data_IF_052883144509
#
_entry.id   IF_052883144509
#
_cell.length_a   1.000
_cell.length_b   1.000
_cell.length_c   1.000
_cell.angle_alpha   90.00
_cell.angle_beta   90.00
_cell.angle_gamma   90.00
#
_symmetry.space_group_name_H-M   'P 1'
#
loop_
_entity.id
_entity.type
_entity.pdbx_description
1 polymer ?
#
# COMPACT_ATOMS: atom_id res chain seq x y z
N UNK A 1 27.81 -63.78 15.46
CA UNK A 1 26.99 -62.84 16.11
C UNK A 1 25.63 -62.83 15.74
N UNK A 2 24.37 -63.02 16.42
CA UNK A 2 22.84 -63.49 16.33
C UNK A 2 22.36 -62.08 15.72
N UNK A 3 22.02 -61.91 14.57
CA UNK A 3 21.11 -60.74 13.94
C UNK A 3 19.87 -60.76 14.31
N UNK A 4 19.60 -59.50 14.87
CA UNK A 4 18.71 -59.21 15.68
C UNK A 4 17.16 -59.30 14.87
N UNK A 5 16.04 -59.61 15.07
CA UNK A 5 14.94 -60.03 14.44
C UNK A 5 14.78 -58.77 13.82
N UNK A 6 14.40 -58.74 12.38
CA UNK A 6 13.96 -57.37 11.52
C UNK A 6 12.94 -56.43 12.21
N UNK A 7 11.85 -57.61 12.96
CA UNK A 7 10.90 -56.39 13.64
C UNK A 7 10.88 -55.58 14.58
N UNK A 8 11.86 -55.95 15.60
CA UNK A 8 12.18 -55.32 16.80
C UNK A 8 13.21 -54.00 16.38
N UNK A 9 13.62 -53.87 14.93
CA UNK A 9 14.32 -52.33 14.38
C UNK A 9 13.14 -51.42 13.48
N UNK A 10 12.54 -52.07 12.56
CA UNK A 10 11.27 -51.72 12.01
C UNK A 10 10.47 -51.00 12.86
N UNK A 11 10.39 -51.29 14.03
CA UNK A 11 9.41 -50.74 14.89
C UNK A 11 9.55 -49.16 15.49
N UNK A 12 10.73 -48.67 16.04
CA UNK A 12 11.56 -47.88 16.53
C UNK A 12 11.99 -46.76 15.68
N UNK A 13 11.91 -47.20 14.19
CA UNK A 13 12.41 -46.74 13.14
C UNK A 13 11.18 -45.95 12.62
N UNK A 14 10.21 -46.99 12.21
CA UNK A 14 8.63 -46.28 11.88
C UNK A 14 8.38 -45.33 12.41
N UNK A 15 8.50 -45.51 14.23
CA UNK A 15 8.02 -44.20 15.21
C UNK A 15 8.66 -43.26 15.22
N UNK A 16 10.24 -43.05 14.88
CA UNK A 16 11.22 -42.06 14.78
C UNK A 16 10.80 -41.13 13.24
N UNK A 17 10.48 -41.70 12.68
CA UNK A 17 10.06 -40.95 10.86
C UNK A 17 8.76 -40.74 11.34
N UNK A 18 7.55 -40.88 11.77
CA UNK A 18 6.21 -40.61 11.95
C UNK A 18 6.37 -39.48 13.21
N UNK A 19 7.43 -39.22 13.95
CA UNK A 19 8.10 -37.85 15.27
C UNK A 19 8.22 -36.48 14.13
N UNK A 20 9.77 -37.18 13.10
CA UNK A 20 9.96 -35.83 12.44
C UNK A 20 9.04 -35.24 11.75
N UNK A 21 8.08 -36.16 10.71
CA UNK A 21 6.85 -35.00 10.34
C UNK A 21 6.07 -34.05 10.79
N UNK A 22 6.01 -34.35 11.68
CA UNK A 22 4.96 -33.83 12.71
C UNK A 22 5.49 -32.28 13.32
N UNK A 23 7.09 -32.32 13.14
CA UNK A 23 7.79 -31.18 13.99
C UNK A 23 7.54 -30.32 13.07
N UNK A 24 8.12 -30.47 11.07
CA UNK A 24 8.09 -29.42 10.77
C UNK A 24 6.70 -29.00 9.73
N UNK A 25 5.63 -29.20 10.73
CA UNK A 25 4.50 -28.76 9.74
C UNK A 25 3.81 -27.58 10.38
N UNK A 26 4.51 -26.96 11.00
CA UNK A 26 4.27 -25.22 11.38
C UNK A 26 3.51 -23.99 9.87
N UNK A 27 2.27 -24.69 9.30
CA UNK A 27 1.75 -23.91 8.22
C UNK A 27 1.54 -22.56 9.11
N UNK A 28 2.45 -21.55 8.44
CA UNK A 28 2.40 -19.74 9.27
C UNK A 28 1.48 -19.58 8.37
N UNK A 29 0.28 -19.68 9.83
CA UNK A 29 -1.16 -18.67 9.56
C UNK A 29 -0.65 -17.10 9.04
N UNK A 30 -1.53 -16.71 8.10
CA UNK A 30 -0.96 -15.59 7.31
C UNK A 30 -1.54 -14.24 8.91
N UNK A 31 -0.03 -13.38 8.26
CA UNK A 31 -0.52 -12.78 9.68
C UNK A 31 -1.51 -11.56 8.87
N UNK A 32 -2.14 -10.84 9.46
CA UNK A 32 -3.07 -9.73 9.22
C UNK A 32 -2.29 -8.76 8.31
N UNK A 33 -0.89 -8.74 8.19
CA UNK A 33 0.09 -7.75 7.28
C UNK A 33 -0.20 -8.47 6.17
N UNK A 34 -0.35 -9.90 5.66
CA UNK A 34 0.30 -10.45 5.14
C UNK A 34 -0.55 -10.16 3.55
N UNK A 35 -1.82 -10.02 4.07
CA UNK A 35 -2.37 -9.29 2.87
C UNK A 35 -2.58 -7.64 2.75
N UNK A 36 -1.83 -6.88 3.50
CA UNK A 36 -1.53 -5.40 2.86
C UNK A 36 -0.10 -5.84 1.66
N UNK A 37 0.64 -6.57 2.60
CA UNK A 37 2.17 -7.08 1.65
C UNK A 37 1.63 -7.40 0.51
N UNK A 38 0.85 -8.76 0.24
CA UNK A 38 0.26 -8.80 -1.04
C UNK A 38 -0.45 -7.48 -2.39
N UNK A 39 -1.25 -7.19 -1.22
CA UNK A 39 -1.97 -5.56 -2.04
C UNK A 39 -0.61 -4.58 -2.54
N UNK A 40 0.19 -4.29 -1.80
CA UNK A 40 1.20 -3.71 -1.86
C UNK A 40 2.46 -4.20 -2.58
N UNK A 41 2.69 -5.42 -2.89
CA UNK A 41 4.03 -6.11 -3.80
C UNK A 41 2.82 -6.64 -5.11
N UNK A 42 1.86 -6.87 -5.14
CA UNK A 42 1.02 -7.09 -6.59
C UNK A 42 1.93 -5.61 -7.70
N UNK A 43 2.52 -5.72 -8.38
CA UNK A 43 2.84 -4.88 -9.69
C UNK A 43 1.40 -4.16 -9.87
N UNK A 44 1.48 -3.12 -10.41
CA UNK A 44 0.52 -2.66 -11.12
C UNK A 44 -0.05 -2.83 -12.46
N UNK A 45 -0.56 -4.32 -12.27
CA UNK A 45 -1.06 -4.60 -13.44
C UNK A 45 -2.28 -3.29 -13.84
N UNK A 46 -1.83 -3.23 -15.36
CA UNK A 46 -2.40 -2.62 -16.67
C UNK A 46 -3.53 -2.55 -16.16
N UNK A 47 -3.84 -0.96 -15.55
CA UNK A 47 -5.42 -0.83 -15.08
C UNK A 47 -6.39 -1.25 -15.75
N UNK A 48 -7.44 -2.40 -15.88
CA UNK A 48 -8.05 -2.49 -16.45
C UNK A 48 -9.40 -1.50 -16.51
N UNK A 49 -9.01 -0.60 -17.50
CA UNK A 49 -10.12 0.48 -17.52
C UNK A 49 -11.57 -0.38 -17.91
N UNK A 50 -12.48 -0.43 -16.38
CA UNK A 50 -13.64 -0.60 -16.23
C UNK A 50 -14.42 -0.04 -17.08
N UNK A 51 -15.82 -0.48 -17.31
CA UNK A 51 -17.01 0.81 -18.53
C UNK A 51 -17.40 2.20 -17.65
N UNK A 52 -16.86 1.61 -16.09
CA UNK A 52 -17.19 2.93 -15.30
C UNK A 52 -16.42 4.31 -15.32
N UNK A 53 -15.05 3.79 -15.95
CA UNK A 53 -14.00 4.87 -16.11
C UNK A 53 -14.30 5.26 -17.53
N UNK A 54 -15.45 5.34 -18.43
CA UNK A 54 -15.57 5.91 -19.14
C UNK A 54 -16.90 7.12 -19.24
N UNK A 55 -17.29 7.62 -18.08
CA UNK A 55 -17.73 8.37 -17.53
C UNK A 55 -16.82 9.56 -17.01
N UNK A 56 -15.31 9.36 -17.00
CA UNK A 56 -14.49 10.66 -16.52
C UNK A 56 -13.60 10.85 -17.87
N UNK A 57 -13.88 10.21 -18.73
CA UNK A 57 -13.33 9.80 -19.93
C UNK A 57 -13.31 11.26 -20.99
N UNK A 58 -14.65 12.23 -20.36
CA UNK A 58 -15.13 12.92 -20.77
C UNK A 58 -14.22 14.28 -20.93
N UNK A 59 -13.25 14.20 -20.11
CA UNK A 59 -11.98 15.33 -20.02
C UNK A 59 -10.95 15.08 -20.67
N UNK A 60 -10.70 14.81 -21.77
CA UNK A 60 -9.99 14.52 -22.72
C UNK A 60 -8.33 15.61 -22.59
N UNK A 61 -8.42 16.45 -21.60
CA UNK A 61 -7.33 17.20 -21.36
C UNK A 61 -6.71 16.83 -20.30
N UNK A 62 -6.55 15.51 -19.56
CA UNK A 62 -6.09 15.28 -18.68
C UNK A 62 -4.90 14.49 -18.95
N UNK A 63 -3.36 14.59 -18.42
CA UNK A 63 -1.94 14.07 -18.65
C UNK A 63 -2.29 12.83 -18.18
N UNK A 64 -1.74 11.57 -19.61
CA UNK A 64 -1.80 10.60 -19.05
C UNK A 64 -0.62 10.04 -18.12
N UNK A 65 0.06 10.86 -17.81
CA UNK A 65 1.36 10.59 -17.11
C UNK A 65 1.16 11.11 -15.90
N UNK A 66 1.62 10.66 -14.64
CA UNK A 66 1.29 11.63 -13.49
C UNK A 66 2.59 12.22 -12.77
N UNK A 67 2.66 13.45 -12.34
CA UNK A 67 3.87 13.81 -11.74
C UNK A 67 4.39 13.40 -10.75
N UNK A 68 6.05 13.44 -10.83
CA UNK A 68 6.63 13.02 -9.98
C UNK A 68 6.18 13.65 -8.61
N UNK A 69 5.93 13.31 -7.08
CA UNK A 69 5.69 13.60 -5.99
C UNK A 69 6.02 14.96 -5.48
N UNK A 70 7.39 15.22 -5.58
CA UNK A 70 8.16 15.74 -5.01
C UNK A 70 7.88 17.70 -6.00
N UNK A 71 7.70 17.29 -7.10
CA UNK A 71 7.13 18.20 -7.97
C UNK A 71 5.97 19.07 -7.61
N UNK A 72 5.20 18.30 -6.57
CA UNK A 72 4.44 18.27 -6.45
C UNK A 72 3.82 19.59 -4.76
N UNK A 73 5.70 19.65 -4.07
CA UNK A 73 5.50 20.30 -3.02
C UNK A 73 5.62 21.89 -2.81
N UNK A 74 5.63 22.74 -4.15
CA UNK A 74 5.48 23.95 -4.49
C UNK A 74 3.89 24.02 -4.07
N UNK A 75 3.17 23.42 -4.19
CA UNK A 75 1.96 23.46 -4.13
C UNK A 75 1.18 23.67 -2.78
N UNK A 76 2.16 22.78 -1.58
CA UNK A 76 2.02 23.05 -0.65
C UNK A 76 1.90 24.62 0.32
N UNK A 77 1.19 24.89 1.63
CA UNK A 77 1.66 26.06 1.93
C UNK A 77 2.77 26.39 2.54
N UNK A 78 3.59 27.47 2.47
CA UNK A 78 5.01 27.35 2.93
C UNK A 78 4.88 27.48 4.23
N UNK A 79 5.50 26.98 5.13
CA UNK A 79 5.60 27.09 7.14
C UNK A 79 5.48 28.76 7.14
N UNK A 80 5.04 29.15 8.18
CA UNK A 80 4.91 30.14 9.06
C UNK A 80 3.22 30.43 9.98
N UNK A 81 3.35 31.33 10.02
CA UNK A 81 2.46 31.59 11.99
C UNK A 81 2.37 30.67 12.69
N UNK A 82 3.59 30.03 12.71
CA UNK A 82 3.49 29.07 13.94
C UNK A 82 3.49 27.81 13.82
N UNK A 83 3.00 27.21 12.25
CA UNK A 83 3.06 26.08 11.68
C UNK A 83 4.17 25.35 10.91
N UNK A 84 4.74 24.53 11.34
CA UNK A 84 5.64 23.94 10.38
C UNK A 84 5.29 22.43 8.81
N UNK A 85 5.57 22.81 8.34
CA UNK A 85 5.45 21.90 7.28
C UNK A 85 6.63 20.60 6.80
N UNK A 86 6.32 19.35 7.31
CA UNK A 86 7.30 18.11 7.29
C UNK A 86 6.43 17.31 5.94
N UNK A 87 6.93 16.81 5.00
CA UNK A 87 6.55 15.54 3.96
C UNK A 87 6.65 14.88 4.22
N UNK A 88 5.79 13.90 4.22
CA UNK A 88 5.95 12.72 4.99
C UNK A 88 5.54 11.31 4.00
N UNK A 89 5.21 11.46 2.45
CA UNK A 89 5.13 10.66 1.61
C UNK A 89 5.11 11.95 0.38
N UNK A 90 5.96 11.32 -0.38
CA UNK A 90 6.37 11.30 -1.89
C UNK A 90 6.35 10.30 -2.88
N UNK A 91 5.26 10.13 -4.09
CA UNK A 91 5.32 9.03 -4.77
C UNK A 91 4.77 9.54 -6.29
N UNK A 92 4.88 8.64 -7.03
CA UNK A 92 3.96 9.29 -8.39
C UNK A 92 2.79 9.91 -8.11
N UNK A 93 2.40 10.90 -8.79
CA UNK A 93 1.10 11.67 -8.40
C UNK A 93 0.79 11.70 -7.27
N UNK A 94 1.52 11.62 -6.39
CA UNK A 94 1.07 11.97 -4.69
C UNK A 94 2.53 13.06 -3.77
N UNK A 95 1.62 13.83 -2.95
CA UNK A 95 2.17 14.00 -1.74
C UNK A 95 1.01 14.77 -0.95
N UNK A 96 2.52 13.95 0.82
CA UNK A 96 2.04 14.16 1.88
C UNK A 96 2.33 15.22 2.18
N UNK A 97 2.07 16.33 3.16
CA UNK A 97 2.68 16.92 4.47
C UNK A 97 1.77 16.84 5.44
N UNK A 98 2.62 16.55 6.65
CA UNK A 98 2.63 16.88 8.13
C UNK A 98 2.29 18.26 8.13
N UNK A 99 1.90 18.63 8.86
CA UNK A 99 1.48 20.33 9.35
C UNK A 99 1.26 20.21 11.24
N UNK A 100 2.67 21.07 11.91
CA UNK A 100 2.94 20.67 13.01
C UNK A 100 3.07 21.92 13.49
N UNK A 101 2.35 22.40 15.08
CA UNK A 101 2.31 23.41 15.33
C UNK A 101 2.84 23.17 17.83
N UNK A 102 4.28 23.46 17.59
CA UNK A 102 5.05 23.35 18.65
C UNK A 102 5.13 21.84 18.74
N UNK A 103 5.62 21.81 17.97
CA UNK A 103 6.09 20.22 17.60
C UNK A 103 5.04 19.04 17.11
N UNK A 104 4.06 19.06 17.55
CA UNK A 104 3.06 18.33 17.43
C UNK A 104 1.97 18.35 16.18
N UNK A 105 1.71 17.26 15.37
CA UNK A 105 1.00 17.44 14.57
C UNK A 105 -0.34 17.58 14.33
N UNK A 106 -1.12 18.46 13.77
CA UNK A 106 -2.04 19.14 13.82
C UNK A 106 -3.39 18.36 12.92
N UNK A 107 -2.49 18.26 11.62
CA UNK A 107 -3.35 18.26 10.31
C UNK A 107 -2.16 17.51 9.67
N UNK A 108 -3.09 16.68 8.42
CA UNK A 108 -2.10 16.17 7.58
C UNK A 108 -2.67 16.80 5.99
N UNK A 109 -1.99 16.99 5.40
CA UNK A 109 -2.42 17.88 3.91
C UNK A 109 -1.40 16.80 2.66
N UNK A 110 -2.66 16.91 1.49
CA UNK A 110 -2.35 15.67 0.49
C UNK A 110 -2.68 16.63 -0.75
N UNK A 111 -1.94 16.10 -1.94
CA UNK A 111 -2.19 16.67 -3.12
C UNK A 111 -1.80 15.60 -4.05
N UNK A 112 -2.91 15.38 -4.59
CA UNK A 112 -3.15 13.94 -5.48
C UNK A 112 -3.31 14.91 -7.08
N UNK A 113 -2.62 14.34 -7.95
CA UNK A 113 -2.99 14.16 -9.51
C UNK A 113 -3.31 13.24 -10.09
N UNK A 114 -4.75 13.61 -10.68
CA UNK A 114 -6.07 13.10 -11.04
C UNK A 114 -5.60 11.85 -12.32
N UNK A 115 -4.32 12.26 -13.07
CA UNK A 115 -3.94 11.39 -14.26
C UNK A 115 -3.07 10.00 -13.35
N UNK A 116 -2.85 9.84 -11.32
CA UNK A 116 -2.52 9.07 -11.34
C UNK A 116 -3.37 8.43 -10.61
N UNK A 117 -4.77 9.12 -10.19
CA UNK A 117 -5.82 8.41 -9.26
C UNK A 117 -7.00 9.44 -9.82
N UNK A 118 -7.12 8.79 -11.00
CA UNK A 118 -8.56 9.35 -11.09
C UNK A 118 -9.93 9.16 -10.62
N UNK A 119 -9.70 8.70 -9.54
CA UNK A 119 -10.88 8.58 -8.50
C UNK A 119 -10.41 9.66 -7.60
N UNK A 120 -9.82 10.23 -7.26
CA UNK A 120 -9.30 11.15 -6.30
C UNK A 120 -11.04 12.68 -6.80
N UNK A 121 -10.87 12.88 -7.66
CA UNK A 121 -11.85 13.94 -8.46
C UNK A 121 -12.94 13.77 -7.82
N UNK A 122 -14.03 12.20 -7.76
CA UNK A 122 -15.11 11.94 -7.28
C UNK A 122 -15.19 12.50 -6.05
N UNK A 123 -14.30 12.39 -5.00
CA UNK A 123 -14.68 12.97 -3.76
C UNK A 123 -14.80 14.22 -3.28
N UNK A 124 -14.64 15.20 -4.32
CA UNK A 124 -15.20 16.43 -4.13
C UNK A 124 -16.35 17.20 -5.26
N UNK A 125 -16.91 16.11 -6.17
CA UNK A 125 -18.21 16.37 -6.89
C UNK A 125 -19.48 16.95 -6.42
N UNK A 126 -19.62 16.52 -4.81
CA UNK A 126 -20.60 17.26 -4.08
C UNK A 126 -20.30 18.35 -3.44
N UNK A 127 -18.86 19.06 -3.13
CA UNK A 127 -18.55 19.86 -2.41
C UNK A 127 -19.02 21.37 -3.29
N UNK A 128 -20.12 22.02 -2.35
CA UNK A 128 -20.58 23.03 -1.93
C UNK A 128 -19.61 23.86 -2.22
N UNK A 129 -18.11 24.13 -2.08
CA UNK A 129 -17.23 25.30 -2.09
C UNK A 129 -16.58 24.83 -3.31
N UNK A 130 -15.62 26.10 -3.84
CA UNK A 130 -14.95 26.52 -4.98
C UNK A 130 -13.53 27.13 -4.21
N UNK A 131 -12.17 26.93 -4.50
CA UNK A 131 -11.05 27.75 -4.04
C UNK A 131 -10.84 28.36 -5.67
N UNK A 132 -10.96 29.78 -5.33
CA UNK A 132 -10.66 31.11 -6.25
C UNK A 132 -9.92 30.82 -7.33
N UNK A 133 -8.86 29.71 -7.31
CA UNK A 133 -7.61 30.00 -8.53
C UNK A 133 -6.50 30.91 -8.56
#
# INVERSE_FOLDING_TARGET
>A
MKLPSARKILAPFLMSVLLLVTACGQTQTPSRWDKAQQESTQKPGQAKQTTADKSSASNQNLPKKAVDGGKLNKYFPSSGGGFDRVFAQEKSGFAEAKLNKGGKNVAMLSINDIAGNPSAGAKFQKSTKQIGG
#
